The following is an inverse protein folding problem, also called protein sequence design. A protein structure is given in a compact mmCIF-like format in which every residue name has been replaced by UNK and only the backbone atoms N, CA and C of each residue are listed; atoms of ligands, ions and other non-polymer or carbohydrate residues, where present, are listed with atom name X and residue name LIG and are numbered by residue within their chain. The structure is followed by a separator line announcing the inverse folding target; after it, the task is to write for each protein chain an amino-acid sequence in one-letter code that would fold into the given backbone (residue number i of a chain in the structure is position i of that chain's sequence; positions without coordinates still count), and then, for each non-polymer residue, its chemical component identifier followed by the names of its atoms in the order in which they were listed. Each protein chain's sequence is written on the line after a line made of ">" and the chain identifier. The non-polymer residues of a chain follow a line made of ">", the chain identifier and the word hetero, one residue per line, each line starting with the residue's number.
data_IF_080706603690
#
_entry.id   IF_080706603690
#
_cell.length_a   1.000
_cell.length_b   1.000
_cell.length_c   1.000
_cell.angle_alpha   90.00
_cell.angle_beta   90.00
_cell.angle_gamma   90.00
#
_symmetry.space_group_name_H-M   'P 1'
#
loop_
_entity.id
_entity.type
_entity.pdbx_description
1 polymer ?
#
# COMPACT_ATOMS: atom_id res chain seq x y z
N UNK A 1 46.46 82.17 39.16
CA UNK A 1 46.76 81.09 40.13
C UNK A 1 46.28 80.06 40.07
N UNK A 2 46.64 78.68 40.17
CA UNK A 2 46.18 77.42 39.96
C UNK A 2 44.94 76.96 40.96
N UNK A 3 43.88 76.43 40.90
CA UNK A 3 43.38 74.98 41.35
C UNK A 3 42.96 74.56 40.21
N UNK A 4 43.20 73.19 40.15
CA UNK A 4 42.43 71.84 39.54
C UNK A 4 41.68 71.03 40.29
N UNK A 5 40.54 70.06 40.12
CA UNK A 5 40.08 68.93 41.05
C UNK A 5 38.31 69.50 41.07
N UNK A 6 37.39 68.61 40.61
CA UNK A 6 37.19 67.13 40.78
C UNK A 6 36.57 66.52 39.37
N UNK A 7 36.78 65.38 39.12
CA UNK A 7 36.22 64.58 38.28
C UNK A 7 34.42 64.14 38.65
N UNK A 8 33.65 63.84 38.58
CA UNK A 8 32.36 62.98 38.54
C UNK A 8 31.61 62.94 37.63
N UNK A 9 30.90 61.95 37.20
CA UNK A 9 29.11 62.14 36.60
C UNK A 9 29.31 62.03 34.78
N UNK A 10 30.44 60.94 34.41
CA UNK A 10 30.28 60.24 33.03
C UNK A 10 28.64 59.53 33.31
N UNK A 11 27.88 59.24 32.30
CA UNK A 11 27.26 58.14 31.18
C UNK A 11 25.81 58.15 32.47
N UNK A 12 24.39 58.92 32.37
CA UNK A 12 23.46 58.32 32.26
C UNK A 12 22.37 58.04 31.00
N UNK A 13 23.42 57.54 30.21
CA UNK A 13 22.68 56.04 29.86
C UNK A 13 21.39 56.38 29.19
N UNK A 14 21.43 56.47 27.92
CA UNK A 14 20.36 56.71 27.35
C UNK A 14 19.63 54.70 27.38
N UNK A 15 18.41 54.49 27.97
CA UNK A 15 17.94 53.26 27.95
C UNK A 15 16.58 53.19 28.89
N UNK A 16 15.74 53.64 27.81
CA UNK A 16 14.73 53.47 28.19
C UNK A 16 13.85 53.64 26.48
N UNK A 17 14.11 53.26 25.94
CA UNK A 17 13.40 52.92 24.55
C UNK A 17 14.04 51.13 24.31
N UNK A 18 14.67 50.29 25.28
CA UNK A 18 14.80 48.89 25.70
C UNK A 18 13.29 48.31 26.10
N UNK A 19 12.56 47.58 26.45
CA UNK A 19 12.17 46.18 25.49
C UNK A 19 10.49 46.60 25.14
N UNK A 20 10.60 46.54 23.47
CA UNK A 20 9.08 45.96 23.05
C UNK A 20 10.08 45.00 22.08
N UNK A 21 10.56 44.30 22.25
CA UNK A 21 10.71 43.27 21.46
C UNK A 21 9.70 42.35 21.78
N UNK A 22 8.74 42.32 21.18
CA UNK A 22 7.40 41.44 21.62
C UNK A 22 7.92 39.94 20.47
N UNK A 23 8.44 39.01 21.23
CA UNK A 23 8.29 37.80 21.00
C UNK A 23 7.07 37.25 20.44
N UNK A 24 7.28 38.05 18.49
CA UNK A 24 6.39 36.94 18.10
C UNK A 24 7.14 35.79 17.91
N UNK A 25 6.89 34.90 19.20
CA UNK A 25 6.62 33.44 18.55
C UNK A 25 5.91 33.33 17.29
N UNK A 26 6.90 33.11 16.26
CA UNK A 26 6.29 32.39 15.32
C UNK A 26 5.44 31.01 15.35
N UNK A 27 4.50 31.30 15.04
CA UNK A 27 3.01 30.97 15.06
C UNK A 27 3.29 29.37 14.70
N UNK A 28 3.28 28.25 15.61
CA UNK A 28 3.48 27.21 14.99
C UNK A 28 3.31 26.73 13.43
N UNK A 29 4.16 26.65 13.03
CA UNK A 29 4.19 26.20 11.53
C UNK A 29 3.59 24.93 11.61
N UNK A 30 2.42 25.09 11.16
CA UNK A 30 1.46 23.36 11.10
C UNK A 30 1.95 22.80 9.83
N UNK A 31 3.08 21.87 10.22
CA UNK A 31 3.61 21.20 8.61
C UNK A 31 2.53 20.11 8.34
N UNK A 32 1.91 19.95 7.07
CA UNK A 32 1.21 18.83 6.61
C UNK A 32 2.30 18.20 5.83
N UNK A 33 2.19 16.75 5.66
CA UNK A 33 2.86 15.78 4.84
C UNK A 33 2.29 15.36 4.17
N UNK A 34 2.79 14.64 3.29
CA UNK A 34 1.92 14.14 2.18
C UNK A 34 2.32 12.36 1.63
N UNK A 35 2.04 11.55 1.23
CA UNK A 35 2.30 9.96 1.36
C UNK A 35 1.47 9.66 0.56
N UNK A 36 2.45 9.22 -0.40
CA UNK A 36 2.25 7.76 -1.30
C UNK A 36 2.12 6.60 -1.34
N UNK A 37 0.96 6.24 -0.88
CA UNK A 37 1.19 4.23 -0.29
C UNK A 37 0.97 3.47 -1.10
N UNK A 38 0.94 3.42 -2.77
CA UNK A 38 1.14 2.78 -3.81
C UNK A 38 2.75 2.20 -3.85
N UNK A 39 3.51 3.44 -3.17
CA UNK A 39 4.97 3.01 -3.27
C UNK A 39 5.44 2.18 -2.18
N UNK A 40 4.43 1.73 -1.00
CA UNK A 40 5.03 0.96 -0.09
C UNK A 40 4.90 -0.56 -0.34
N UNK A 41 4.24 -1.14 -1.56
CA UNK A 41 4.25 -2.44 -1.74
C UNK A 41 5.26 -2.39 -2.91
N UNK A 42 6.10 -1.06 -3.66
CA UNK A 42 7.09 -1.87 -4.68
C UNK A 42 8.23 -2.39 -4.05
N UNK A 43 8.76 -3.71 -4.83
CA UNK A 43 9.64 -4.57 -4.73
C UNK A 43 11.16 -3.87 -4.39
N UNK A 44 11.63 -2.76 -5.47
CA UNK A 44 12.74 -1.94 -5.17
C UNK A 44 12.79 -1.31 -3.85
N UNK A 45 11.63 -0.03 -4.10
CA UNK A 45 11.39 1.25 -3.42
C UNK A 45 10.91 0.97 -1.71
N UNK A 46 10.22 0.54 -1.74
CA UNK A 46 9.05 -0.02 -0.74
C UNK A 46 9.34 0.08 0.72
N UNK A 47 8.12 -0.98 1.62
CA UNK A 47 8.41 -0.83 3.06
C UNK A 47 8.78 -2.44 2.56
N UNK A 48 9.85 -3.13 3.26
CA UNK A 48 10.77 -4.29 3.29
C UNK A 48 9.62 -5.11 3.56
N UNK A 49 8.97 -4.91 4.68
CA UNK A 49 8.59 -6.15 5.44
C UNK A 49 6.86 -5.91 5.13
N UNK A 50 6.49 -5.21 4.04
CA UNK A 50 5.77 -5.16 3.84
C UNK A 50 5.18 -5.68 2.39
N UNK A 51 6.61 -5.70 1.70
CA UNK A 51 6.62 -6.19 0.37
C UNK A 51 7.03 -7.54 0.84
N UNK A 52 7.79 -8.35 1.61
CA UNK A 52 7.99 -9.90 2.03
C UNK A 52 6.39 -10.07 2.33
N UNK A 53 5.66 -9.61 3.19
CA UNK A 53 4.22 -10.34 3.84
C UNK A 53 3.59 -10.40 2.01
N UNK A 54 3.54 -9.35 1.69
CA UNK A 54 2.93 -9.30 0.20
C UNK A 54 3.53 -10.64 -0.92
N UNK A 55 4.49 -10.85 -1.15
CA UNK A 55 5.55 -11.91 -2.00
C UNK A 55 5.17 -13.35 -1.11
N UNK A 56 4.92 -13.35 0.37
CA UNK A 56 4.69 -14.24 0.88
C UNK A 56 3.35 -15.02 0.43
N UNK A 57 2.36 -13.96 0.48
CA UNK A 57 1.00 -14.10 0.41
C UNK A 57 1.08 -14.80 -1.26
N UNK A 58 1.58 -14.51 -2.42
CA UNK A 58 1.66 -14.33 -3.66
C UNK A 58 2.19 -15.82 -3.86
N UNK A 59 3.26 -16.08 -3.18
CA UNK A 59 3.44 -18.16 -3.11
C UNK A 59 2.89 -18.31 -2.58
N UNK A 60 1.98 -18.50 -1.56
CA UNK A 60 1.14 -19.03 -1.42
C UNK A 60 0.09 -19.21 -2.70
N UNK A 61 -0.42 -18.53 -3.31
CA UNK A 61 -1.25 -18.54 -4.35
C UNK A 61 -0.78 -18.65 -5.88
N UNK A 62 0.54 -18.86 -5.72
CA UNK A 62 0.96 -19.47 -7.37
C UNK A 62 0.60 -20.75 -7.64
N UNK A 63 0.82 -21.84 -7.25
CA UNK A 63 0.23 -23.02 -7.22
C UNK A 63 -1.14 -23.24 -7.77
N UNK A 64 -2.03 -22.48 -6.78
CA UNK A 64 -3.50 -23.07 -7.16
C UNK A 64 -3.98 -22.01 -8.16
N UNK A 65 -3.34 -20.58 -8.33
CA UNK A 65 -3.77 -19.90 -9.40
C UNK A 65 -3.03 -20.89 -11.13
N UNK A 66 -2.42 -21.36 -10.77
CA UNK A 66 -1.43 -22.51 -11.94
C UNK A 66 -2.65 -23.61 -12.36
N UNK A 67 -2.93 -23.74 -11.29
CA UNK A 67 -4.36 -24.65 -11.46
C UNK A 67 -5.52 -24.76 -11.93
N UNK A 68 -5.98 -23.17 -11.67
CA UNK A 68 -7.33 -23.06 -12.41
C UNK A 68 -6.64 -22.56 -13.82
N UNK A 69 -5.65 -21.86 -13.94
CA UNK A 69 -5.20 -21.49 -15.70
C UNK A 69 -5.37 -22.89 -16.50
N UNK A 70 -4.56 -23.82 -15.45
CA UNK A 70 -4.58 -25.08 -16.43
C UNK A 70 -6.20 -25.59 -16.50
N UNK A 71 -7.21 -25.82 -15.91
CA UNK A 71 -8.15 -26.22 -15.78
C UNK A 71 -9.10 -25.36 -17.05
N UNK A 72 -8.88 -24.10 -16.93
CA UNK A 72 -9.74 -22.73 -17.88
C UNK A 72 -9.04 -23.55 -19.11
N UNK A 73 -7.78 -23.29 -19.56
CA UNK A 73 -7.30 -23.89 -20.77
C UNK A 73 -7.83 -25.25 -21.55
N UNK A 74 -8.12 -26.03 -20.77
CA UNK A 74 -8.77 -27.50 -20.33
C UNK A 74 -10.22 -27.30 -21.10
N UNK A 75 -10.90 -26.80 -20.03
CA UNK A 75 -12.65 -26.12 -21.03
C UNK A 75 -12.07 -25.21 -22.15
N UNK A 76 -11.40 -24.73 -22.33
CA UNK A 76 -11.37 -24.08 -23.81
C UNK A 76 -10.89 -25.79 -24.83
N UNK A 77 -10.14 -25.94 -24.79
CA UNK A 77 -9.98 -27.33 -26.04
C UNK A 77 -11.44 -28.18 -26.00
N UNK A 78 -11.83 -28.35 -24.49
CA UNK A 78 -13.21 -28.77 -24.64
C UNK A 78 -14.21 -28.70 -25.33
N UNK A 79 -14.02 -27.13 -25.38
CA UNK A 79 -15.03 -26.40 -25.75
C UNK A 79 -15.53 -26.36 -27.96
N UNK A 80 -13.89 -26.54 -27.77
CA UNK A 80 -13.43 -26.67 -29.09
C UNK A 80 -13.35 -27.55 -30.09
N UNK A 81 -13.14 -28.75 -29.21
CA UNK A 81 -13.91 -30.41 -29.76
C UNK A 81 -15.11 -30.72 -29.50
N UNK A 82 -16.20 -30.19 -28.69
CA UNK A 82 -17.26 -30.17 -29.10
C UNK A 82 -18.33 -29.63 -29.59
N UNK A 83 -17.50 -28.37 -30.52
CA UNK A 83 -18.30 -27.68 -31.50
C UNK A 83 -17.48 -28.50 -32.93
N UNK A 84 -16.42 -28.49 -33.18
CA UNK A 84 -16.07 -29.69 -33.96
C UNK A 84 -16.69 -30.55 -34.22
N UNK A 85 -16.81 -31.89 -33.01
CA UNK A 85 -17.78 -32.61 -33.24
C UNK A 85 -19.30 -32.35 -33.82
N UNK A 86 -19.54 -31.10 -33.18
CA UNK A 86 -21.16 -31.08 -33.63
C UNK A 86 -21.17 -30.68 -35.22
N UNK A 87 -20.73 -30.25 -35.70
CA UNK A 87 -20.32 -29.73 -37.04
C UNK A 87 -19.68 -31.01 -37.90
N UNK A 88 -19.27 -31.62 -37.60
CA UNK A 88 -19.32 -33.13 -37.84
C UNK A 88 -20.16 -34.04 -37.95
N UNK A 89 -21.20 -33.90 -36.94
CA UNK A 89 -22.40 -34.39 -36.76
C UNK A 89 -23.42 -34.25 -37.91
N UNK A 90 -23.34 -32.65 -38.14
CA UNK A 90 -24.14 -31.96 -39.47
C UNK A 90 -23.54 -32.31 -40.55
N UNK A 91 -22.47 -32.27 -41.03
CA UNK A 91 -21.98 -32.50 -41.84
C UNK A 91 -22.77 -33.53 -42.68
N UNK A 92 -22.50 -34.83 -41.85
CA UNK A 92 -23.01 -36.53 -42.22
C UNK A 92 -22.12 -37.22 -42.97
N UNK A 93 -20.65 -36.52 -43.28
CA UNK A 93 -19.35 -36.85 -43.90
C UNK A 93 -18.95 -37.61 -42.98
N UNK A 94 -18.86 -37.45 -42.22
CA UNK A 94 -17.73 -38.95 -40.90
C UNK A 94 -18.65 -39.72 -40.03
N UNK A 95 -17.96 -40.62 -39.65
CA UNK A 95 -19.32 -41.22 -38.89
C UNK A 95 -18.92 -40.56 -37.03
N UNK A 96 -19.53 -40.06 -36.53
CA UNK A 96 -19.26 -39.51 -35.39
C UNK A 96 -19.70 -40.84 -34.28
N UNK A 97 -18.88 -40.79 -33.12
CA UNK A 97 -19.64 -41.50 -32.16
C UNK A 97 -20.27 -40.91 -30.75
N UNK A 98 -21.43 -41.10 -30.70
CA UNK A 98 -22.54 -40.44 -29.85
C UNK A 98 -22.14 -40.54 -29.11
N UNK A 99 -21.29 -41.85 -28.07
CA UNK A 99 -20.78 -41.73 -26.79
C UNK A 99 -19.56 -41.11 -26.48
N UNK A 100 -19.02 -41.06 -27.35
CA UNK A 100 -17.86 -40.14 -27.56
C UNK A 100 -18.19 -38.72 -27.05
N UNK A 101 -19.09 -38.00 -27.93
CA UNK A 101 -19.88 -36.71 -27.07
C UNK A 101 -20.33 -36.53 -26.01
N UNK A 102 -20.67 -37.63 -25.66
CA UNK A 102 -21.77 -37.24 -24.08
C UNK A 102 -20.29 -37.47 -23.51
N UNK A 103 -19.44 -38.31 -23.49
CA UNK A 103 -18.66 -38.25 -22.18
C UNK A 103 -18.31 -36.83 -22.31
N UNK A 104 -17.78 -36.22 -23.93
CA UNK A 104 -16.51 -34.88 -23.30
C UNK A 104 -17.56 -33.86 -23.22
N UNK A 105 -19.11 -33.98 -23.09
CA UNK A 105 -20.17 -33.07 -22.81
C UNK A 105 -19.92 -33.00 -21.18
N UNK A 106 -20.58 -34.26 -20.67
CA UNK A 106 -19.89 -34.48 -19.28
C UNK A 106 -19.16 -34.04 -18.62
N UNK A 107 -17.95 -34.06 -19.29
CA UNK A 107 -16.40 -33.72 -18.95
C UNK A 107 -16.63 -31.88 -18.31
N UNK A 108 -16.93 -31.49 -19.70
CA UNK A 108 -16.78 -30.25 -19.84
C UNK A 108 -17.47 -29.44 -19.12
N UNK A 109 -19.25 -30.09 -18.37
CA UNK A 109 -19.57 -29.39 -17.49
C UNK A 109 -19.39 -29.95 -16.15
N UNK A 110 -18.60 -30.81 -16.03
CA UNK A 110 -18.28 -31.06 -14.43
C UNK A 110 -17.14 -29.93 -14.54
N UNK A 111 -15.68 -30.45 -15.26
CA UNK A 111 -15.04 -29.22 -15.34
C UNK A 111 -15.37 -27.74 -14.93
N UNK A 112 -16.37 -27.46 -15.75
CA UNK A 112 -16.77 -25.94 -15.67
C UNK A 112 -17.34 -25.62 -14.15
N UNK A 113 -18.53 -26.37 -13.95
CA UNK A 113 -18.89 -26.22 -12.31
C UNK A 113 -17.65 -26.65 -11.63
N UNK A 114 -16.58 -27.71 -11.49
CA UNK A 114 -15.54 -27.46 -10.61
C UNK A 114 -14.35 -26.28 -10.58
N UNK A 115 -14.35 -25.80 -12.09
CA UNK A 115 -13.48 -24.46 -11.91
C UNK A 115 -14.42 -23.66 -10.92
N UNK A 116 -15.65 -23.30 -11.52
CA UNK A 116 -16.38 -21.98 -11.02
C UNK A 116 -16.01 -22.43 -9.33
N UNK A 117 -16.47 -22.97 -8.49
CA UNK A 117 -16.56 -23.03 -6.90
C UNK A 117 -15.14 -23.01 -6.70
N UNK A 118 -13.81 -23.35 -7.39
CA UNK A 118 -12.36 -23.52 -7.27
C UNK A 118 -11.92 -22.11 -7.23
N UNK A 119 -12.38 -20.91 -8.09
CA UNK A 119 -12.29 -19.94 -8.62
C UNK A 119 -13.23 -19.34 -7.13
N UNK A 120 -14.18 -19.15 -6.94
CA UNK A 120 -15.06 -18.65 -6.10
C UNK A 120 -14.19 -19.06 -4.58
N UNK A 121 -13.82 -20.05 -4.31
CA UNK A 121 -13.28 -20.42 -2.74
C UNK A 121 -11.67 -20.30 -2.90
N UNK A 122 -10.91 -19.79 -4.18
CA UNK A 122 -9.88 -18.82 -4.28
C UNK A 122 -10.04 -17.41 -4.05
N UNK A 123 -10.27 -17.07 -4.56
CA UNK A 123 -10.76 -15.66 -4.13
C UNK A 123 -11.29 -15.49 -2.87
N UNK A 124 -11.98 -16.20 -2.09
CA UNK A 124 -12.23 -15.76 -0.91
C UNK A 124 -11.31 -16.16 0.23
N UNK A 125 -10.15 -17.13 -0.28
CA UNK A 125 -9.17 -17.71 0.46
C UNK A 125 -7.74 -16.59 0.26
N UNK A 126 -8.05 -15.78 -1.01
CA UNK A 126 -6.81 -14.83 -0.98
C UNK A 126 -7.26 -14.06 0.18
N UNK A 127 -8.57 -13.00 -0.04
CA UNK A 127 -8.92 -12.07 0.37
C UNK A 127 -8.87 -12.19 2.04
N UNK A 128 -9.36 -13.52 2.23
CA UNK A 128 -8.71 -14.00 3.78
C UNK A 128 -7.20 -13.59 4.61
N UNK A 129 -6.29 -14.72 3.61
CA UNK A 129 -5.02 -14.66 3.38
C UNK A 129 -4.42 -13.18 4.08
N UNK A 130 -4.64 -12.31 2.55
CA UNK A 130 -4.41 -10.73 3.24
C UNK A 130 -4.88 -10.47 4.17
N UNK A 131 -5.70 -10.42 4.71
CA UNK A 131 -6.03 -9.86 6.45
C UNK A 131 -4.91 -10.22 7.06
N UNK A 132 -5.16 -11.88 6.93
CA UNK A 132 -3.84 -12.46 7.68
C UNK A 132 -2.39 -12.44 8.18
N UNK A 133 -2.00 -12.12 6.73
CA UNK A 133 -0.65 -12.22 6.18
C UNK A 133 -0.27 -10.53 6.12
N UNK A 134 -0.86 -9.86 5.30
CA UNK A 134 -0.58 -8.18 5.28
C UNK A 134 -1.20 -7.25 6.27
N UNK A 135 -2.28 -7.41 6.39
CA UNK A 135 -3.29 -6.89 7.32
C UNK A 135 -2.10 -6.43 8.77
N UNK A 136 -1.29 -6.97 9.78
CA UNK A 136 -0.78 -7.00 10.75
C UNK A 136 0.34 -6.01 10.13
N UNK A 137 1.09 -6.27 9.07
CA UNK A 137 1.97 -5.43 8.96
C UNK A 137 1.87 -3.90 8.34
N UNK A 138 0.58 -3.89 7.57
CA UNK A 138 -0.03 -2.59 7.14
C UNK A 138 -0.26 -1.68 8.37
N UNK A 139 -0.85 -2.38 9.72
CA UNK A 139 -1.10 -1.74 10.53
C UNK A 139 0.01 -1.09 11.29
N UNK A 140 1.25 -2.22 11.78
CA UNK A 140 2.18 -1.37 11.92
C UNK A 140 2.87 -0.28 11.42
N UNK A 141 2.84 -0.35 10.04
CA UNK A 141 2.91 0.70 9.19
C UNK A 141 2.57 1.64 9.44
N UNK A 142 1.45 1.51 9.81
CA UNK A 142 0.02 3.03 10.18
C UNK A 142 0.77 3.65 11.63
N UNK A 143 0.85 2.61 12.72
CA UNK A 143 1.45 3.08 13.86
C UNK A 143 3.05 3.73 13.85
N UNK A 144 3.81 3.41 12.87
CA UNK A 144 4.67 3.80 12.68
C UNK A 144 4.55 5.09 11.83
N UNK A 145 3.88 5.47 11.12
CA UNK A 145 3.55 7.15 10.41
C UNK A 145 2.96 7.91 11.21
N UNK A 146 2.28 7.44 12.75
CA UNK A 146 2.24 8.40 13.84
C UNK A 146 3.37 8.84 14.44
N UNK A 147 4.13 8.22 14.66
CA UNK A 147 4.82 7.91 15.24
C UNK A 147 6.09 8.98 14.51
N UNK A 148 6.55 8.67 13.11
CA UNK A 148 7.09 9.62 11.96
C UNK A 148 6.69 11.04 11.85
N UNK A 149 5.27 11.17 12.04
CA UNK A 149 4.78 12.60 12.40
C UNK A 149 4.94 13.00 13.22
N UNK A 150 4.75 12.84 14.23
CA UNK A 150 5.17 13.07 15.57
C UNK A 150 6.78 13.39 15.98
N UNK A 151 7.69 12.55 15.18
CA UNK A 151 8.82 12.54 15.42
C UNK A 151 9.37 14.35 14.49
N UNK A 152 8.83 13.97 13.19
CA UNK A 152 8.97 15.13 12.39
C UNK A 152 8.62 16.39 12.05
N UNK A 153 7.37 16.67 13.45
CA UNK A 153 6.65 17.24 13.90
C UNK A 153 5.74 18.11 12.43
N UNK A 154 5.28 16.78 11.91
CA UNK A 154 4.07 16.96 10.86
C UNK A 154 2.57 16.84 12.02
N UNK A 155 1.83 17.68 11.56
CA UNK A 155 0.42 18.04 12.24
C UNK A 155 0.05 16.47 11.56
N UNK A 156 -0.50 16.52 10.49
CA UNK A 156 -1.62 15.45 9.57
C UNK A 156 -0.65 15.12 8.49
N UNK A 157 -0.20 13.85 8.52
CA UNK A 157 -0.01 13.16 7.01
C UNK A 157 -1.00 12.61 6.08
N UNK A 158 -1.12 13.18 5.35
CA UNK A 158 -2.57 12.17 4.05
C UNK A 158 -2.17 11.42 3.34
N UNK A 159 -3.01 10.81 2.84
CA UNK A 159 -2.63 10.00 1.13
C UNK A 159 -2.42 10.24 -0.06
N UNK A 160 -1.59 11.13 -0.47
CA UNK A 160 -1.83 12.22 -1.14
C UNK A 160 -1.88 11.55 -3.25
N UNK A 161 -1.78 10.50 -2.89
CA UNK A 161 -2.36 9.90 -3.98
C UNK A 161 -4.00 9.49 -4.20
N UNK A 162 -4.26 9.28 -2.96
CA UNK A 162 -5.63 9.27 -2.95
C UNK A 162 -6.72 10.00 -2.88
N UNK A 163 -6.14 10.97 -2.64
CA UNK A 163 -6.73 12.51 -2.73
C UNK A 163 -6.41 12.81 -4.11
N UNK A 164 -5.56 12.73 -4.98
CA UNK A 164 -5.21 12.89 -6.20
C UNK A 164 -6.82 12.38 -6.81
N UNK A 165 -6.76 10.91 -6.41
CA UNK A 165 -7.81 10.34 -7.21
C UNK A 165 -9.25 10.50 -7.15
N UNK A 166 -8.93 10.87 -6.03
CA UNK A 166 -10.55 11.47 -5.71
C UNK A 166 -10.91 12.72 -6.09
N UNK A 167 -9.65 13.64 -6.69
CA UNK A 167 -10.22 14.94 -7.83
C UNK A 167 -10.20 15.79 -5.74
N UNK A 168 -10.14 15.66 -5.23
CA UNK A 168 -10.01 16.40 -4.00
C UNK A 168 -8.49 17.39 -3.36
N UNK A 169 -7.24 16.83 -3.92
CA UNK A 169 -6.14 17.48 -4.27
C UNK A 169 -5.61 18.25 -5.88
N UNK A 170 -5.82 18.99 -6.16
CA UNK A 170 -5.40 19.30 -7.81
C UNK A 170 -4.02 20.07 -7.81
N UNK A 171 -3.42 19.90 -6.85
CA UNK A 171 -1.76 20.11 -7.01
C UNK A 171 -1.41 20.26 -5.63
N UNK A 172 -0.02 19.70 -5.38
CA UNK A 172 0.94 19.97 -4.52
C UNK A 172 1.96 20.26 -4.78
N UNK A 173 2.99 20.66 -4.10
CA UNK A 173 4.39 20.44 -3.71
C UNK A 173 5.13 20.02 -3.38
N UNK A 174 6.15 18.93 -3.88
CA UNK A 174 7.29 17.71 -3.95
C UNK A 174 7.67 17.72 -2.70
N UNK A 175 8.22 19.08 -2.07
CA UNK A 175 8.61 19.23 -0.88
C UNK A 175 7.55 18.74 0.56
N UNK A 176 6.73 18.18 0.28
CA UNK A 176 5.65 17.88 1.24
C UNK A 176 5.60 16.44 1.22
N UNK A 177 6.28 15.85 0.09
CA UNK A 177 5.80 14.43 -0.17
C UNK A 177 6.84 13.58 1.00
N UNK A 178 6.33 13.19 1.63
CA UNK A 178 7.76 12.66 2.73
C UNK A 178 7.51 11.13 2.79
N UNK A 179 6.90 9.99 1.53
CA UNK A 179 7.08 8.93 0.98
C UNK A 179 8.26 8.40 1.31
N UNK A 180 9.81 8.68 0.74
CA UNK A 180 10.83 8.11 0.82
C UNK A 180 11.26 8.26 2.06
N UNK A 181 11.28 9.73 2.97
CA UNK A 181 11.77 9.96 3.86
C UNK A 181 11.08 9.11 4.97
N UNK A 182 9.80 8.47 5.25
CA UNK A 182 8.98 7.29 5.37
C UNK A 182 9.56 6.14 5.61
N UNK A 183 9.56 6.11 4.35
CA UNK A 183 10.11 4.71 4.31
C UNK A 183 11.35 4.10 4.43
N UNK A 184 12.45 4.74 4.29
CA UNK A 184 13.62 5.18 4.62
C UNK A 184 13.78 4.96 6.65
N UNK A 185 12.40 5.61 7.20
CA UNK A 185 12.18 5.76 8.59
C UNK A 185 12.19 4.25 8.95
N UNK A 186 11.20 3.85 8.39
CA UNK A 186 10.39 2.31 8.97
C UNK A 186 11.41 1.34 8.53
N UNK A 187 12.20 1.06 7.34
CA UNK A 187 12.73 0.21 6.77
C UNK A 187 14.23 0.10 8.01
N UNK A 188 14.53 1.40 8.65
CA UNK A 188 15.50 1.35 9.17
C UNK A 188 15.13 0.97 11.16
N UNK A 189 13.82 0.31 11.16
CA UNK A 189 13.34 0.13 12.65
C UNK A 189 13.76 -1.45 12.98
N UNK A 190 14.24 -1.92 13.80
CA UNK A 190 14.70 -3.34 14.26
C UNK A 190 13.63 -3.99 13.94
N UNK A 191 13.60 -5.32 13.27
CA UNK A 191 12.88 -7.10 13.19
C UNK A 191 12.33 -6.56 13.99
N UNK A 192 11.22 -6.74 15.13
CA UNK A 192 10.86 -6.80 16.04
C UNK A 192 10.00 -5.83 16.68
N UNK A 193 9.80 -4.85 16.33
CA UNK A 193 8.57 -4.07 16.90
C UNK A 193 7.18 -4.38 16.37
N UNK A 194 6.65 -5.96 16.24
CA UNK A 194 5.75 -6.11 16.46
C UNK A 194 5.05 -5.62 17.16
N UNK A 195 4.09 -4.67 17.44
CA UNK A 195 3.27 -3.94 18.75
C UNK A 195 2.80 -5.09 19.78
N UNK A 196 3.55 -5.44 21.34
CA UNK A 196 3.06 -5.97 22.58
C UNK A 196 1.49 -6.07 22.11
N UNK A 197 0.98 -7.26 21.84
CA UNK A 197 -0.47 -7.20 21.69
C UNK A 197 -0.90 -5.66 22.88
N UNK A 198 -1.84 -5.19 22.66
CA UNK A 198 -2.33 -4.45 23.68
C UNK A 198 -3.40 -5.54 24.46
N UNK A 199 -3.12 -6.10 25.58
CA UNK A 199 -3.84 -6.88 26.60
C UNK A 199 -4.22 -5.28 27.47
N UNK A 200 -6.13 -5.61 27.07
CA UNK A 200 -6.58 -4.86 28.07
C UNK A 200 -7.56 -5.90 28.58
#
# INVERSE_FOLDING_TARGET
>A
MKTLRLIAAGFVFAAFFAVSAFAQAAAPTTRIGLVNTFVFEDPKAGITKLVTASNSLESEFKAPGAELQTMYTRIQALQKELQTLQEQVQSGKVPVDQKTVSLKSEEYEKLGRDFKFKQENLKSSLDRRRQVVVGPVWLDVMKAMQAFAKDKGYAVILDGTKLEEAGILMAFDEKHDVTKEFIAFYNARPAGTTAAAVKK
#
